data_IF_442631010623
#
_entry.id   IF_442631010623
#
_cell.length_a   1.000
_cell.length_b   1.000
_cell.length_c   1.000
_cell.angle_alpha   90.00
_cell.angle_beta   90.00
_cell.angle_gamma   90.00
#
_symmetry.space_group_name_H-M   'P 1'
#
loop_
_entity.id
_entity.type
_entity.pdbx_description
1 polymer ?
#
# COMPACT_ATOMS: atom_id res chain seq x y z
N UNK A 1 3.44 13.86 -41.23
CA UNK A 1 2.89 15.31 -40.28
C UNK A 1 1.33 15.06 -40.57
N UNK A 2 0.65 15.50 -39.03
CA UNK A 2 -0.46 15.66 -38.89
C UNK A 2 -0.94 14.12 -37.89
N UNK A 3 -0.75 14.51 -36.92
CA UNK A 3 -1.69 13.25 -35.44
C UNK A 3 -2.61 14.33 -34.81
N UNK A 4 -3.46 13.53 -34.70
CA UNK A 4 -4.94 14.36 -34.14
C UNK A 4 -5.24 14.03 -33.13
N UNK A 5 -5.59 15.51 -32.62
CA UNK A 5 -5.48 15.74 -31.50
C UNK A 5 -6.79 14.95 -31.17
N UNK A 6 -7.12 14.21 -30.51
CA UNK A 6 -8.88 13.47 -29.57
C UNK A 6 -8.92 14.67 -28.03
N UNK A 7 -10.06 15.87 -27.95
CA UNK A 7 -10.41 16.27 -26.97
C UNK A 7 -11.37 15.37 -26.75
N UNK A 8 -11.24 14.38 -25.72
CA UNK A 8 -12.72 14.79 -25.07
C UNK A 8 -13.14 15.50 -23.88
N UNK A 9 -14.38 16.14 -23.85
CA UNK A 9 -14.90 16.82 -23.11
C UNK A 9 -15.90 16.02 -22.31
N UNK A 10 -15.35 15.84 -20.71
CA UNK A 10 -16.42 15.93 -19.98
C UNK A 10 -17.78 16.61 -19.62
N UNK A 11 -19.05 15.91 -20.08
CA UNK A 11 -19.84 16.77 -19.39
C UNK A 11 -20.17 16.39 -18.23
N UNK A 12 -20.31 17.12 -17.45
CA UNK A 12 -20.73 17.04 -16.04
C UNK A 12 -22.72 16.72 -15.99
N UNK A 13 -23.05 16.06 -15.37
CA UNK A 13 -24.45 15.96 -14.56
C UNK A 13 -25.02 15.66 -13.47
N UNK A 14 -24.95 16.89 -12.77
CA UNK A 14 -25.44 16.95 -11.62
C UNK A 14 -26.73 16.74 -11.34
N UNK A 15 -27.45 15.64 -10.90
CA UNK A 15 -28.80 15.42 -10.45
C UNK A 15 -28.77 14.39 -9.22
N UNK A 16 -28.62 15.37 -8.32
CA UNK A 16 -28.86 14.94 -6.59
C UNK A 16 -30.34 15.16 -6.91
N UNK A 17 -31.24 13.78 -6.52
CA UNK A 17 -32.46 13.37 -5.91
C UNK A 17 -32.26 13.48 -4.05
N UNK A 18 -32.50 14.61 -3.55
CA UNK A 18 -32.85 15.04 -2.18
C UNK A 18 -34.06 14.11 -1.85
N UNK A 19 -33.81 13.31 -1.10
CA UNK A 19 -35.50 12.37 -0.26
C UNK A 19 -35.40 12.97 1.42
N UNK A 20 -36.40 13.19 1.61
CA UNK A 20 -36.30 13.75 3.33
C UNK A 20 -36.08 12.62 3.93
N UNK A 21 -35.13 13.07 4.70
CA UNK A 21 -35.28 11.89 6.15
C UNK A 21 -35.85 12.31 6.95
N UNK A 22 -36.88 11.86 7.95
CA UNK A 22 -37.54 11.28 9.05
C UNK A 22 -37.00 11.51 9.99
N UNK A 23 -37.29 12.40 10.94
CA UNK A 23 -36.96 12.43 12.52
C UNK A 23 -37.18 10.95 13.35
N UNK A 24 -37.58 10.44 13.79
CA UNK A 24 -37.98 9.41 14.35
C UNK A 24 -36.84 9.15 16.04
N UNK A 25 -36.49 9.22 17.19
CA UNK A 25 -36.37 8.21 18.28
C UNK A 25 -35.29 7.47 18.14
N UNK A 26 -34.19 8.48 18.65
CA UNK A 26 -33.03 7.51 19.67
C UNK A 26 -33.53 8.01 21.06
N UNK A 27 -33.73 6.02 21.39
CA UNK A 27 -33.42 6.52 22.88
C UNK A 27 -32.14 6.17 23.58
N UNK A 28 -31.82 7.81 24.38
CA UNK A 28 -30.59 7.93 25.31
C UNK A 28 -30.25 6.80 26.24
N UNK A 29 -29.56 6.32 25.36
CA UNK A 29 -28.75 4.91 26.29
C UNK A 29 -27.29 5.80 27.03
N UNK A 30 -27.63 6.52 27.99
CA UNK A 30 -26.38 7.12 28.86
C UNK A 30 -25.53 5.43 29.47
N UNK A 31 -24.36 5.29 28.94
CA UNK A 31 -23.65 4.34 30.28
C UNK A 31 -22.34 5.16 29.95
N UNK A 32 -22.21 5.13 31.40
CA UNK A 32 -20.90 5.73 31.92
C UNK A 32 -19.96 4.84 31.89
N UNK A 33 -19.19 4.59 30.53
CA UNK A 33 -17.97 3.93 30.83
C UNK A 33 -16.83 4.86 31.32
N UNK A 34 -16.78 4.35 32.41
CA UNK A 34 -14.94 5.03 33.06
C UNK A 34 -14.40 4.18 32.53
N UNK A 35 -13.54 5.23 31.01
CA UNK A 35 -12.18 5.05 30.97
C UNK A 35 -10.97 5.12 31.83
N UNK A 36 -10.71 4.48 32.53
CA UNK A 36 -9.30 4.61 32.99
C UNK A 36 -8.53 4.98 31.92
N UNK A 37 -7.73 5.58 32.50
CA UNK A 37 -6.30 5.77 31.38
C UNK A 37 -5.44 5.16 32.05
N UNK A 38 -5.45 3.87 31.13
CA UNK A 38 -4.11 2.80 31.54
C UNK A 38 -3.32 3.79 31.40
N UNK A 39 -2.28 3.78 31.99
CA UNK A 39 -0.79 4.44 32.17
C UNK A 39 -0.14 3.49 31.23
N UNK A 40 0.42 3.66 30.11
CA UNK A 40 1.43 3.31 29.42
C UNK A 40 2.83 3.93 29.91
N UNK A 41 3.20 2.82 30.73
CA UNK A 41 4.43 2.92 31.50
C UNK A 41 5.63 2.92 30.06
N UNK A 42 6.27 3.98 29.79
CA UNK A 42 7.36 4.15 29.06
C UNK A 42 8.44 3.90 29.83
N UNK A 43 8.48 1.87 29.20
CA UNK A 43 9.60 1.37 29.14
C UNK A 43 10.82 2.09 27.82
N UNK A 44 11.13 2.64 27.72
CA UNK A 44 12.86 3.53 27.54
C UNK A 44 13.47 1.78 27.36
N UNK A 45 13.48 1.86 25.81
CA UNK A 45 15.16 0.41 26.09
C UNK A 45 16.07 1.20 25.95
N UNK A 46 16.84 -0.10 27.20
CA UNK A 46 18.58 0.12 27.68
C UNK A 46 19.06 0.90 26.28
N UNK A 47 19.53 2.39 26.38
CA UNK A 47 20.36 2.97 25.40
C UNK A 47 22.06 1.64 25.55
N UNK A 48 21.50 0.91 24.54
CA UNK A 48 23.44 -0.41 24.84
C UNK A 48 24.56 0.81 24.23
N UNK A 49 25.98 0.78 24.40
CA UNK A 49 26.76 1.88 24.36
C UNK A 49 27.04 1.33 23.17
N UNK A 50 26.99 2.46 22.08
CA UNK A 50 28.12 2.67 21.02
C UNK A 50 29.30 1.93 20.35
N UNK A 51 29.87 0.86 20.28
CA UNK A 51 31.02 0.41 20.21
C UNK A 51 31.36 0.93 18.59
N UNK A 52 31.99 2.04 18.42
CA UNK A 52 33.12 2.81 17.72
C UNK A 52 33.29 1.43 17.28
N UNK A 53 33.45 1.54 16.12
CA UNK A 53 33.95 0.15 14.51
C UNK A 53 35.02 1.21 14.02
N UNK A 54 36.20 0.95 13.78
CA UNK A 54 37.00 1.64 12.98
C UNK A 54 36.95 1.50 11.58
N UNK A 55 36.50 2.71 11.12
CA UNK A 55 36.53 2.95 9.78
C UNK A 55 37.51 3.13 8.88
N UNK A 56 37.99 1.81 8.45
CA UNK A 56 39.16 1.92 7.72
C UNK A 56 38.75 2.29 5.91
N UNK A 57 38.83 3.63 5.62
CA UNK A 57 38.21 4.38 4.79
C UNK A 57 39.76 3.90 3.50
N UNK A 58 39.66 2.71 3.23
CA UNK A 58 40.21 2.74 1.59
C UNK A 58 39.64 3.65 0.45
N UNK A 59 40.65 4.86 0.44
CA UNK A 59 40.46 5.36 -1.07
C UNK A 59 39.95 4.59 -2.27
N UNK A 60 39.15 4.36 -2.93
CA UNK A 60 38.79 4.11 -4.04
C UNK A 60 39.37 4.76 -5.17
N UNK A 61 40.18 4.88 -5.77
CA UNK A 61 40.15 6.04 -7.35
C UNK A 61 39.40 5.65 -8.37
N UNK A 62 38.18 6.57 -8.44
CA UNK A 62 37.70 6.95 -9.95
C UNK A 62 37.96 5.52 -10.90
N UNK A 63 36.66 4.91 -10.74
CA UNK A 63 36.23 4.65 -12.24
C UNK A 63 34.91 4.63 -12.42
N UNK A 64 34.36 5.65 -13.24
CA UNK A 64 32.87 5.95 -13.58
C UNK A 64 32.16 4.94 -14.43
N UNK A 65 31.69 4.13 -13.65
CA UNK A 65 30.84 3.17 -14.55
C UNK A 65 29.59 3.09 -13.78
N UNK A 66 29.00 3.56 -14.13
CA UNK A 66 27.54 3.47 -14.30
C UNK A 66 26.84 2.24 -13.51
N UNK A 67 26.68 1.89 -12.24
CA UNK A 67 26.46 0.06 -12.30
C UNK A 67 24.99 0.28 -13.04
N UNK A 68 25.17 -0.23 -14.52
CA UNK A 68 23.68 -0.84 -14.72
C UNK A 68 23.44 -1.71 -13.84
N UNK A 69 22.55 -1.80 -13.24
CA UNK A 69 21.83 -2.65 -12.48
C UNK A 69 20.74 -4.11 -13.04
N UNK A 70 21.65 -4.88 -13.07
CA UNK A 70 21.05 -6.33 -13.64
C UNK A 70 20.10 -6.07 -13.55
N UNK A 71 19.06 -5.87 -13.11
CA UNK A 71 17.75 -6.00 -12.60
C UNK A 71 17.52 -7.46 -12.89
N UNK A 72 17.70 -8.07 -11.85
CA UNK A 72 17.14 -9.50 -11.99
C UNK A 72 15.62 -9.91 -12.95
N UNK A 73 15.52 -10.83 -13.40
CA UNK A 73 14.14 -10.20 -13.98
C UNK A 73 13.15 -10.88 -12.91
N UNK A 74 12.36 -10.29 -12.02
CA UNK A 74 11.56 -10.34 -10.75
C UNK A 74 10.45 -11.63 -11.71
N UNK A 75 9.99 -11.59 -12.43
CA UNK A 75 9.68 -12.45 -12.87
C UNK A 75 9.24 -13.81 -11.97
N UNK A 76 10.42 -14.27 -11.31
CA UNK A 76 10.15 -15.56 -10.80
C UNK A 76 9.78 -15.26 -9.80
N UNK A 77 9.25 -13.88 -8.61
CA UNK A 77 9.03 -13.61 -7.90
C UNK A 77 7.09 -13.59 -7.90
N UNK A 78 6.29 -13.98 -6.44
CA UNK A 78 4.66 -13.54 -6.75
C UNK A 78 4.54 -12.12 -7.08
N UNK A 79 3.38 -11.74 -7.33
CA UNK A 79 2.79 -10.68 -7.86
C UNK A 79 2.26 -9.44 -6.56
N UNK A 80 2.21 -10.24 -5.84
CA UNK A 80 2.03 -8.89 -3.83
C UNK A 80 3.43 -8.53 -4.03
N UNK A 81 4.41 -9.73 -3.83
CA UNK A 81 5.87 -9.15 -3.51
C UNK A 81 6.76 -8.35 -4.34
N UNK A 82 6.12 -8.46 -5.82
CA UNK A 82 6.86 -7.34 -6.56
C UNK A 82 6.17 -5.96 -6.65
N UNK A 83 4.71 -6.21 -6.13
CA UNK A 83 3.89 -4.42 -5.76
C UNK A 83 5.02 -3.86 -4.70
N UNK A 84 4.85 -4.66 -3.67
CA UNK A 84 5.81 -3.79 -2.28
C UNK A 84 7.02 -3.74 -2.52
N UNK A 85 8.20 -4.68 -3.33
CA UNK A 85 9.38 -4.29 -3.63
C UNK A 85 9.33 -2.61 -4.17
N UNK A 86 8.46 -2.88 -5.28
CA UNK A 86 8.28 -1.48 -5.96
C UNK A 86 8.06 -0.29 -5.24
N UNK A 87 7.07 -0.35 -4.46
CA UNK A 87 6.75 0.70 -3.41
C UNK A 87 8.09 1.09 -2.55
N UNK A 88 8.08 -0.10 -1.89
CA UNK A 88 9.67 0.18 -1.38
C UNK A 88 10.77 1.14 -2.27
N UNK A 89 11.38 1.02 -3.00
CA UNK A 89 12.02 1.33 -4.26
C UNK A 89 11.69 3.08 -4.48
N UNK A 90 10.65 3.29 -4.57
CA UNK A 90 9.89 4.78 -4.97
C UNK A 90 10.49 5.40 -3.16
N UNK A 91 9.97 4.61 -1.72
CA UNK A 91 9.86 5.15 -0.77
C UNK A 91 11.43 5.50 -0.67
N UNK A 92 12.59 4.15 -0.88
CA UNK A 92 13.75 4.67 -0.94
C UNK A 92 14.26 5.85 -1.83
N UNK A 93 13.91 5.94 -2.92
CA UNK A 93 14.13 6.65 -3.92
C UNK A 93 14.12 8.52 -3.82
N UNK A 94 13.22 8.48 -2.38
CA UNK A 94 13.20 9.52 -1.94
C UNK A 94 11.65 10.89 -2.51
N UNK A 95 11.98 11.95 -1.85
CA UNK A 95 11.07 12.81 -2.41
C UNK A 95 11.62 14.08 -3.00
N UNK A 96 11.09 14.70 -3.64
CA UNK A 96 11.67 16.25 -4.03
C UNK A 96 10.51 17.10 -3.27
N UNK A 97 11.00 18.39 -3.70
CA UNK A 97 10.55 19.79 -2.80
C UNK A 97 9.34 19.70 -2.82
N UNK A 98 8.30 19.58 -3.83
CA UNK A 98 6.85 19.27 -3.99
C UNK A 98 6.33 17.80 -3.33
N UNK A 99 6.90 17.58 -3.25
CA UNK A 99 6.79 15.86 -2.33
C UNK A 99 5.89 14.91 -3.40
N UNK A 100 6.69 15.12 -4.91
CA UNK A 100 6.70 13.96 -5.66
C UNK A 100 7.54 12.85 -5.38
N UNK A 101 7.54 11.73 -5.69
CA UNK A 101 8.68 10.87 -5.47
C UNK A 101 9.81 10.78 -6.76
N UNK A 102 10.49 11.18 -5.87
CA UNK A 102 12.14 11.36 -7.06
C UNK A 102 11.73 9.99 -8.16
N UNK A 103 11.89 8.51 -7.58
CA UNK A 103 12.13 7.64 -8.27
C UNK A 103 10.37 7.49 -8.99
N UNK A 104 10.06 7.91 -10.16
CA UNK A 104 8.84 7.97 -10.62
C UNK A 104 8.30 6.55 -10.39
N UNK A 105 6.80 6.71 -10.42
CA UNK A 105 5.98 5.38 -10.41
C UNK A 105 6.15 4.73 -11.62
N UNK A 106 6.36 4.92 -13.20
CA UNK A 106 6.04 4.61 -14.16
C UNK A 106 7.26 4.07 -14.49
N UNK A 107 8.54 4.20 -13.69
CA UNK A 107 9.97 3.78 -13.99
C UNK A 107 9.98 2.37 -13.47
N UNK A 108 9.13 2.65 -12.13
CA UNK A 108 9.18 1.38 -10.68
C UNK A 108 8.29 0.30 -11.28
N UNK A 109 7.16 0.43 -12.20
CA UNK A 109 6.53 -0.28 -13.07
C UNK A 109 7.02 -0.90 -13.95
N UNK A 110 7.68 -0.80 -14.77
CA UNK A 110 8.65 -0.88 -15.49
C UNK A 110 9.86 -1.99 -15.40
N UNK A 111 10.37 -1.36 -14.04
CA UNK A 111 11.59 -2.52 -13.00
C UNK A 111 11.34 -3.65 -12.56
N UNK A 112 9.77 -3.53 -12.02
CA UNK A 112 9.70 -4.69 -11.43
C UNK A 112 8.75 -5.49 -11.83
N UNK A 113 8.14 -5.68 -13.01
CA UNK A 113 7.06 -5.83 -13.58
C UNK A 113 5.71 -5.95 -13.32
N UNK A 114 5.22 -4.49 -13.25
CA UNK A 114 3.69 -4.70 -12.09
C UNK A 114 3.13 -3.32 -13.14
N UNK A 115 2.00 -3.57 -13.23
CA UNK A 115 0.98 -2.81 -13.57
C UNK A 115 0.98 -1.24 -13.58
N UNK A 116 1.20 -0.21 -14.23
CA UNK A 116 1.48 1.01 -14.01
C UNK A 116 0.08 0.94 -13.03
N UNK A 117 -1.24 1.02 -13.50
CA UNK A 117 -2.24 1.28 -12.91
C UNK A 117 -2.40 0.67 -11.37
N UNK A 118 -2.06 -0.29 -10.93
CA UNK A 118 -1.88 -1.20 -9.67
C UNK A 118 -1.03 -0.63 -8.75
N UNK A 119 0.37 -0.31 -9.17
CA UNK A 119 1.29 0.40 -8.51
C UNK A 119 0.40 1.61 -8.04
N UNK A 120 0.29 2.63 -9.17
CA UNK A 120 -0.09 3.73 -8.84
C UNK A 120 -1.38 3.74 -7.35
N UNK A 121 -2.43 2.74 -7.73
CA UNK A 121 -3.59 2.85 -6.61
C UNK A 121 -3.22 2.63 -5.51
N UNK A 122 -1.85 1.34 -5.41
CA UNK A 122 -1.19 1.09 -4.19
C UNK A 122 -0.87 2.48 -3.29
N UNK A 123 0.16 3.16 -4.26
CA UNK A 123 0.85 4.14 -3.82
C UNK A 123 -0.11 5.06 -3.39
N UNK A 124 -1.67 5.69 -3.38
CA UNK A 124 -2.23 6.38 -3.46
C UNK A 124 -3.37 5.83 -1.92
N UNK A 125 -2.62 4.43 -1.52
CA UNK A 125 -3.56 3.86 -0.12
C UNK A 125 -4.93 2.70 -1.02
N UNK A 126 -4.69 2.38 -2.64
CA UNK A 126 -5.91 1.60 -2.39
C UNK A 126 -5.34 0.14 -2.12
N UNK A 127 -6.37 -0.51 -1.18
CA UNK A 127 -6.01 -1.69 -0.44
C UNK A 127 -7.03 -2.63 -1.66
N UNK A 128 -5.91 -3.68 -1.17
CA UNK A 128 -6.30 -5.05 -2.32
C UNK A 128 -7.78 -5.21 -1.90
N UNK A 129 -7.82 -5.90 -2.93
CA UNK A 129 -9.12 -6.91 -2.64
C UNK A 129 -9.69 -7.68 -1.62
N UNK A 130 -8.30 -8.63 -0.90
CA UNK A 130 -8.25 -9.19 -0.04
C UNK A 130 -8.52 -7.99 1.10
N UNK A 131 -7.45 -7.15 1.28
CA UNK A 131 -7.83 -6.34 2.39
C UNK A 131 -8.91 -5.44 2.58
N UNK A 132 -9.57 -5.05 1.39
CA UNK A 132 -10.78 -4.44 1.46
C UNK A 132 -12.08 -4.84 1.89
N UNK A 133 -11.68 -6.23 1.59
CA UNK A 133 -12.67 -7.57 2.42
C UNK A 133 -12.76 -7.79 3.71
N UNK A 134 -11.54 -7.50 3.88
CA UNK A 134 -11.11 -8.24 5.73
C UNK A 134 -12.06 -7.59 6.40
N UNK A 135 -12.61 -6.67 6.76
CA UNK A 135 -13.92 -6.27 7.33
C UNK A 135 -15.27 -7.11 6.81
N UNK A 136 -15.52 -7.96 6.07
CA UNK A 136 -16.37 -8.06 5.42
C UNK A 136 -16.31 -9.51 5.93
N UNK A 137 -15.25 -10.33 6.12
CA UNK A 137 -14.68 -11.64 6.33
C UNK A 137 -15.24 -12.01 7.55
N UNK A 138 -16.93 -12.42 7.53
CA UNK A 138 -17.02 -13.15 9.04
C UNK A 138 -16.00 -14.62 9.34
N UNK A 139 -15.28 -15.19 8.18
CA UNK A 139 -14.53 -16.34 8.79
C UNK A 139 -13.42 -16.11 9.04
N UNK A 140 -12.67 -16.82 9.96
CA UNK A 140 -10.99 -16.58 9.29
C UNK A 140 -10.51 -17.58 8.35
N UNK A 141 -9.59 -17.21 6.94
CA UNK A 141 -9.22 -18.01 5.43
C UNK A 141 -8.90 -19.61 6.28
N UNK A 142 -8.63 -20.13 6.96
CA UNK A 142 -9.03 -21.55 7.47
C UNK A 142 -10.21 -21.70 7.48
N UNK A 143 -10.98 -21.22 8.23
CA UNK A 143 -12.64 -21.64 8.48
C UNK A 143 -13.62 -21.89 7.00
N UNK A 144 -13.32 -20.33 6.41
CA UNK A 144 -13.52 -20.20 5.00
C UNK A 144 -13.21 -21.75 4.14
N UNK A 145 -12.03 -22.19 4.25
CA UNK A 145 -11.39 -23.06 3.43
C UNK A 145 -12.12 -24.49 3.86
N UNK A 146 -12.15 -24.49 4.91
CA UNK A 146 -12.89 -25.66 5.71
C UNK A 146 -14.52 -26.36 5.13
N UNK A 147 -15.32 -24.60 4.92
CA UNK A 147 -16.18 -24.86 4.28
C UNK A 147 -16.32 -24.95 2.88
N UNK A 148 -15.51 -24.45 2.33
CA UNK A 148 -15.36 -24.61 0.66
C UNK A 148 -15.15 -26.21 0.94
N UNK A 149 -14.35 -26.61 1.54
CA UNK A 149 -14.23 -28.42 0.90
C UNK A 149 -15.39 -28.70 1.41
N UNK A 150 -15.84 -28.83 2.61
CA UNK A 150 -17.61 -29.37 3.09
C UNK A 150 -18.13 -29.13 2.19
N UNK A 151 -18.78 -28.23 1.51
CA UNK A 151 -19.39 -27.96 0.66
C UNK A 151 -19.50 -28.69 -0.73
N UNK A 152 -17.89 -28.74 -1.26
CA UNK A 152 -17.41 -29.36 -2.02
C UNK A 152 -17.78 -30.75 -2.07
N UNK A 153 -17.49 -31.49 -1.03
CA UNK A 153 -17.88 -32.67 -0.48
C UNK A 153 -19.60 -33.01 -0.61
N UNK A 154 -20.15 -32.34 0.05
CA UNK A 154 -21.96 -32.63 -0.32
C UNK A 154 -22.55 -32.31 -1.10
N UNK A 155 -21.86 -31.66 -2.07
CA UNK A 155 -22.91 -30.63 -3.48
C UNK A 155 -22.52 -31.77 -4.85
N UNK A 156 -21.96 -33.21 -4.11
CA UNK A 156 -21.90 -34.04 -5.40
C UNK A 156 -22.77 -35.35 -4.80
#
# INVERSE_FOLDING_TARGET
MANLRCSNHSKTSTGATTLPVHPADLPSFVHPLSITPSSCAANSPPVAPAQQIPITIASTPGVSSEPQKTYKSCSSLEKQQRILLALEAIHEGGFGIDGEPLYAIQQASQDFDVLFSTLQGRYHGRKSKAEAHEHQQHFSTAKEQVMVDWIKVLGQ
#
